data_IF_884381569471
#
_entry.id   IF_884381569471
#
_cell.length_a   1.000
_cell.length_b   1.000
_cell.length_c   1.000
_cell.angle_alpha   90.00
_cell.angle_beta   90.00
_cell.angle_gamma   90.00
#
_symmetry.space_group_name_H-M   'P 1'
#
loop_
_entity.id
_entity.type
_entity.pdbx_description
1 polymer ?
#
# COMPACT_ATOMS: atom_id res chain seq x y z
N UNK A 1 27.72 19.48 -10.85
CA UNK A 1 26.97 18.88 -9.97
C UNK A 1 26.68 17.87 -10.80
N UNK A 2 26.91 16.94 -11.12
CA UNK A 2 26.25 15.87 -11.88
C UNK A 2 25.21 14.65 -11.17
N UNK A 3 24.20 15.50 -11.82
CA UNK A 3 22.93 14.22 -11.38
C UNK A 3 23.37 12.49 -11.88
N UNK A 4 23.54 11.69 -11.12
CA UNK A 4 23.69 10.38 -11.53
C UNK A 4 21.69 10.14 -11.40
N UNK A 5 21.27 9.63 -12.51
CA UNK A 5 19.81 9.05 -12.60
C UNK A 5 19.80 7.76 -12.08
N UNK A 6 18.79 7.57 -12.04
CA UNK A 6 18.35 6.16 -10.86
C UNK A 6 17.43 5.15 -11.97
N UNK A 7 18.31 4.06 -12.50
CA UNK A 7 18.49 3.21 -13.23
C UNK A 7 16.92 2.25 -12.66
N UNK A 8 15.95 1.97 -12.69
CA UNK A 8 15.00 0.70 -12.12
C UNK A 8 15.75 -0.40 -12.71
N UNK A 9 15.73 -1.60 -11.94
CA UNK A 9 16.29 -3.07 -12.47
C UNK A 9 14.54 -3.13 -13.29
N UNK A 10 14.21 -3.99 -14.35
CA UNK A 10 13.15 -4.80 -14.74
C UNK A 10 12.80 -5.21 -13.54
N UNK A 11 11.37 -5.41 -13.38
CA UNK A 11 10.77 -6.27 -12.60
C UNK A 11 11.17 -7.31 -12.90
N UNK A 12 11.74 -8.47 -12.39
CA UNK A 12 12.04 -9.29 -12.26
C UNK A 12 10.83 -10.52 -12.47
N UNK A 13 10.66 -11.38 -13.35
CA UNK A 13 9.76 -12.20 -14.04
C UNK A 13 9.25 -13.38 -12.28
N UNK A 14 8.95 -12.98 -11.32
CA UNK A 14 8.53 -13.52 -10.19
C UNK A 14 7.07 -12.96 -10.00
N UNK A 15 6.33 -13.28 -11.46
CA UNK A 15 5.01 -12.99 -11.71
C UNK A 15 3.97 -13.74 -11.33
N UNK A 16 4.16 -14.89 -10.02
CA UNK A 16 3.59 -15.39 -9.80
C UNK A 16 2.41 -14.50 -8.83
N UNK A 17 1.08 -14.39 -8.38
CA UNK A 17 0.27 -14.17 -7.64
C UNK A 17 0.84 -14.25 -6.30
N UNK A 18 0.96 -13.01 -5.78
CA UNK A 18 1.50 -13.22 -3.98
C UNK A 18 0.44 -13.65 -3.57
N UNK A 19 1.06 -14.64 -2.28
CA UNK A 19 0.09 -15.13 -1.28
C UNK A 19 -0.92 -13.98 -1.10
N UNK A 20 -2.15 -14.73 -0.82
CA UNK A 20 -3.32 -13.88 -0.19
C UNK A 20 -3.00 -13.27 1.03
N UNK A 21 -2.75 -12.19 2.03
CA UNK A 21 -2.57 -11.80 2.62
C UNK A 21 -3.75 -11.99 3.33
N UNK A 22 -3.72 -12.77 5.28
CA UNK A 22 -4.56 -12.84 5.89
C UNK A 22 -4.84 -11.41 6.99
N UNK A 23 -5.79 -10.77 7.10
CA UNK A 23 -5.79 -9.45 7.33
C UNK A 23 -6.38 -10.58 8.75
N UNK A 24 -6.25 -9.78 9.89
CA UNK A 24 -6.64 -9.55 11.25
C UNK A 24 -7.92 -8.57 11.12
N UNK A 25 -8.67 -8.89 12.48
CA UNK A 25 -10.26 -8.41 12.35
C UNK A 25 -9.84 -7.20 12.37
N UNK A 26 -8.67 -6.25 13.06
CA UNK A 26 -8.65 -4.69 13.09
C UNK A 26 -7.73 -4.46 11.82
N UNK A 27 -7.17 -4.78 10.87
CA UNK A 27 -6.91 -4.66 9.78
C UNK A 27 -8.14 -4.49 8.83
N UNK A 28 -8.91 -5.45 9.16
CA UNK A 28 -9.68 -5.40 8.24
C UNK A 28 -10.91 -4.39 8.14
N UNK A 29 -11.31 -3.96 9.18
CA UNK A 29 -11.89 -2.69 9.75
C UNK A 29 -11.27 -1.47 9.14
N UNK A 30 -10.21 -1.48 8.74
CA UNK A 30 -9.41 -0.20 8.48
C UNK A 30 -9.64 -0.73 6.67
N UNK A 31 -9.57 -1.70 6.39
CA UNK A 31 -9.56 -1.97 4.63
C UNK A 31 -11.08 -1.90 4.33
N UNK A 32 -12.57 -1.91 5.27
CA UNK A 32 -13.45 -1.96 4.80
C UNK A 32 -14.02 -0.71 4.99
N UNK A 33 -13.09 0.40 5.48
CA UNK A 33 -13.95 1.88 5.57
C UNK A 33 -14.50 2.32 3.94
N UNK A 34 -15.45 3.08 4.17
CA UNK A 34 -16.14 3.80 3.39
C UNK A 34 -15.38 4.63 2.36
N UNK A 35 -15.31 4.76 1.21
CA UNK A 35 -14.85 6.04 0.42
C UNK A 35 -14.88 7.54 0.70
N UNK A 36 -14.45 8.20 0.88
CA UNK A 36 -14.39 9.43 1.98
C UNK A 36 -14.44 9.69 2.97
N UNK A 37 -14.12 8.91 3.90
CA UNK A 37 -13.91 8.92 5.31
C UNK A 37 -12.18 8.95 5.61
N UNK A 38 -12.35 9.86 6.77
CA UNK A 38 -10.37 10.07 7.29
C UNK A 38 -10.70 8.73 8.30
N UNK A 39 -9.89 7.99 8.59
CA UNK A 39 -9.54 7.50 9.71
C UNK A 39 -7.77 7.72 10.43
N UNK A 40 -7.92 7.60 11.88
CA UNK A 40 -6.31 7.51 12.23
C UNK A 40 -6.26 6.23 12.67
N UNK A 41 -5.00 5.46 12.33
CA UNK A 41 -4.87 4.12 12.49
C UNK A 41 -3.51 4.26 13.34
N UNK A 42 -3.65 3.38 14.75
CA UNK A 42 -2.72 4.04 15.44
C UNK A 42 -2.07 2.15 15.87
N UNK A 43 -1.18 1.92 15.78
CA UNK A 43 -0.56 0.35 16.26
C UNK A 43 1.06 0.38 16.54
N UNK A 44 1.02 -0.69 17.00
CA UNK A 44 2.34 -1.01 18.10
C UNK A 44 3.47 -1.06 16.84
N UNK A 45 4.95 -0.88 17.28
CA UNK A 45 5.50 -1.84 15.86
C UNK A 45 5.34 -3.43 15.87
N UNK A 46 5.33 -3.54 14.03
CA UNK A 46 5.22 -4.48 13.76
C UNK A 46 3.71 -5.32 13.86
N UNK A 47 2.88 -3.87 14.01
CA UNK A 47 1.52 -4.77 14.26
C UNK A 47 0.85 -4.78 12.62
N UNK A 48 1.49 -4.23 11.53
CA UNK A 48 0.83 -4.65 10.35
C UNK A 48 0.23 -3.48 9.73
N UNK A 49 0.77 -2.39 9.76
CA UNK A 49 0.34 -1.01 9.53
C UNK A 49 0.66 -0.63 7.57
N UNK A 50 1.98 -1.20 7.67
CA UNK A 50 2.47 -1.38 6.20
C UNK A 50 1.69 -2.11 5.19
N UNK A 51 0.98 -3.34 6.28
CA UNK A 51 0.56 -4.08 5.04
C UNK A 51 -1.23 -4.06 5.27
N UNK A 52 -1.45 -3.30 5.85
CA UNK A 52 -2.97 -2.70 6.19
C UNK A 52 -3.18 -2.02 4.88
N UNK A 53 -2.18 -0.99 5.16
CA UNK A 53 -1.91 0.46 3.76
C UNK A 53 -2.20 -0.16 2.36
N UNK A 54 -0.98 -1.05 2.36
CA UNK A 54 -1.20 -1.47 0.64
C UNK A 54 -2.57 -2.58 0.55
N UNK A 55 -3.37 -3.40 1.08
CA UNK A 55 -4.29 -3.84 1.50
C UNK A 55 -5.58 -3.03 1.23
N UNK A 56 -5.70 -1.81 1.73
CA UNK A 56 -6.79 -0.36 1.50
C UNK A 56 -6.28 0.05 0.37
N UNK A 57 -5.15 0.05 -0.27
CA UNK A 57 -4.99 1.13 -1.31
C UNK A 57 -5.71 -0.42 -2.64
N UNK A 58 -5.60 -1.89 -2.57
CA UNK A 58 -5.72 -3.01 -3.69
C UNK A 58 -6.63 -2.93 -3.55
N UNK A 59 -7.70 -2.95 -2.60
CA UNK A 59 -9.25 -2.68 -2.17
C UNK A 59 -9.88 -2.01 -3.02
N UNK A 60 -8.96 -0.31 -2.81
CA UNK A 60 -9.79 0.73 -3.74
C UNK A 60 -9.36 0.88 -5.15
N UNK A 61 -8.64 0.62 -5.33
CA UNK A 61 -8.39 -0.08 -7.16
C UNK A 61 -8.87 -1.16 -7.55
N UNK A 62 -8.68 -2.36 -7.20
CA UNK A 62 -8.97 -3.31 -7.62
C UNK A 62 -10.60 -3.92 -7.32
N UNK A 63 -11.07 -3.61 -6.35
CA UNK A 63 -12.66 -3.79 -5.92
C UNK A 63 -13.55 -2.77 -6.35
N UNK A 64 -12.90 -1.23 -5.78
CA UNK A 64 -13.83 -0.49 -5.65
C UNK A 64 -13.44 0.62 -7.15
N UNK A 65 -12.89 0.27 -8.24
CA UNK A 65 -12.59 1.20 -9.21
C UNK A 65 -11.85 2.20 -9.28
N UNK A 66 -11.26 2.52 -8.20
CA UNK A 66 -10.47 4.05 -8.16
C UNK A 66 -9.27 3.89 -9.11
N UNK A 67 -8.91 5.07 -9.80
CA UNK A 67 -8.06 4.87 -11.36
C UNK A 67 -6.74 5.21 -9.97
N UNK A 68 -5.84 4.45 -9.88
CA UNK A 68 -4.52 4.54 -9.35
C UNK A 68 -3.83 5.95 -9.37
N UNK A 69 -4.29 6.49 -10.75
CA UNK A 69 -3.73 8.10 -10.75
C UNK A 69 -4.30 8.78 -9.51
N UNK A 70 -5.37 8.75 -9.10
CA UNK A 70 -6.02 9.35 -7.95
C UNK A 70 -5.77 8.69 -6.40
N UNK A 71 -4.97 7.81 -6.55
CA UNK A 71 -4.62 7.06 -5.18
C UNK A 71 -2.89 8.08 -4.63
N UNK A 72 -2.76 8.89 -3.90
CA UNK A 72 -1.55 9.17 -3.27
C UNK A 72 -1.03 8.43 -1.59
N UNK A 73 -0.20 7.84 -1.88
CA UNK A 73 0.32 7.53 -0.59
C UNK A 73 1.63 8.19 0.01
N UNK A 74 1.91 8.18 0.59
CA UNK A 74 3.19 9.15 1.32
C UNK A 74 3.57 8.09 2.55
N UNK A 75 4.92 8.33 2.80
CA UNK A 75 5.83 7.51 2.82
C UNK A 75 6.77 8.56 3.80
N UNK A 76 7.80 7.90 5.00
CA UNK A 76 8.41 9.25 5.92
C UNK A 76 9.99 9.20 5.52
N UNK A 77 9.89 8.02 4.14
CA UNK A 77 11.62 7.68 3.35
C UNK A 77 11.16 7.56 2.20
N UNK A 78 12.32 7.34 1.38
CA UNK A 78 12.48 6.97 -0.01
C UNK A 78 12.21 5.38 -0.19
N UNK A 79 13.19 5.08 1.25
CA UNK A 79 12.86 3.28 0.95
C UNK A 79 11.98 2.91 1.56
N UNK A 80 10.77 3.66 2.30
CA UNK A 80 9.63 3.21 2.53
C UNK A 80 8.84 3.60 1.53
N UNK A 81 9.32 4.07 0.55
CA UNK A 81 8.15 4.43 -0.85
C UNK A 81 8.56 3.82 -2.28
N UNK A 82 9.68 2.55 -1.83
CA UNK A 82 9.51 1.76 -2.98
C UNK A 82 9.74 0.63 -2.60
#
# INVERSE_FOLDING_TARGET
>A
MTIRGFRQPPASAADGPAPAVELDPSQRAVVELPVGVSAAVIGAPGSGRTTTLRELVAERILVQGLDPAEVLVLAPSRAAAT
#
